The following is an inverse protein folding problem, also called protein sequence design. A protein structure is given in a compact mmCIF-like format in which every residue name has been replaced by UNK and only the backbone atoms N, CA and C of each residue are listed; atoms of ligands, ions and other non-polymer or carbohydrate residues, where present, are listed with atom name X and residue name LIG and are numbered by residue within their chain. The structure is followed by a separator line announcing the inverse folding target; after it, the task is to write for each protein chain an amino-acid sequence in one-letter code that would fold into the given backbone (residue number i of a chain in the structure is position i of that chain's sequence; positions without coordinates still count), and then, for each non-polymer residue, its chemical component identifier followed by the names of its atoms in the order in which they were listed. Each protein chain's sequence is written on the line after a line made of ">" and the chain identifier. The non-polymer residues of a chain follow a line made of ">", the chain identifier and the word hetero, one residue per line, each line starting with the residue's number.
data_IF_700819019309
#
_entry.id   IF_700819019309
#
_cell.length_a   1.000
_cell.length_b   1.000
_cell.length_c   1.000
_cell.angle_alpha   90.00
_cell.angle_beta   90.00
_cell.angle_gamma   90.00
#
_symmetry.space_group_name_H-M   'P 1'
#
loop_
_entity.id
_entity.type
_entity.pdbx_description
1 polymer ?
#
# COMPACT_ATOMS: atom_id res chain seq x y z
N UNK A 1 28.04 36.28 -17.93
CA UNK A 1 27.73 34.73 -18.32
C UNK A 1 27.80 34.01 -17.19
N UNK A 2 28.59 34.53 -15.81
CA UNK A 2 28.42 33.51 -14.87
C UNK A 2 27.51 34.04 -13.81
N UNK A 3 26.04 34.66 -13.92
CA UNK A 3 24.89 34.88 -13.77
C UNK A 3 23.60 33.80 -14.42
N UNK A 4 24.00 33.69 -15.50
CA UNK A 4 23.52 32.66 -16.36
C UNK A 4 23.83 30.79 -15.83
N UNK A 5 24.90 30.59 -15.39
CA UNK A 5 25.37 29.51 -15.22
C UNK A 5 24.10 29.26 -14.02
N UNK A 6 24.62 30.49 -12.50
CA UNK A 6 23.57 30.32 -11.50
C UNK A 6 21.95 30.24 -11.44
N UNK A 7 21.67 30.60 -12.75
CA UNK A 7 19.78 30.35 -13.12
C UNK A 7 20.09 28.82 -13.28
N UNK A 8 20.89 28.13 -14.45
CA UNK A 8 20.47 27.02 -14.91
C UNK A 8 20.98 26.05 -13.58
N UNK A 9 21.63 26.14 -12.71
CA UNK A 9 21.67 25.22 -11.65
C UNK A 9 20.79 25.66 -10.65
N UNK A 10 20.01 26.52 -10.08
CA UNK A 10 18.64 26.50 -9.46
C UNK A 10 17.52 25.58 -10.10
N UNK A 11 17.27 26.14 -11.55
CA UNK A 11 16.61 25.20 -12.32
C UNK A 11 16.95 23.72 -12.01
N UNK A 12 17.75 23.07 -12.25
CA UNK A 12 18.35 21.34 -12.38
C UNK A 12 17.53 21.25 -10.58
N UNK A 13 18.29 22.13 -9.74
CA UNK A 13 17.24 21.54 -8.20
C UNK A 13 15.97 21.51 -8.27
N UNK A 14 15.63 22.39 -8.49
CA UNK A 14 13.91 22.20 -8.57
C UNK A 14 13.29 21.34 -8.99
N UNK A 15 13.78 20.69 -10.19
CA UNK A 15 13.38 19.36 -10.97
C UNK A 15 13.76 17.94 -10.07
N UNK A 16 14.50 18.12 -8.75
CA UNK A 16 15.44 17.21 -8.10
C UNK A 16 14.33 16.21 -7.01
N UNK A 17 13.39 17.31 -6.52
CA UNK A 17 12.10 16.00 -6.02
C UNK A 17 11.52 15.51 -6.67
N UNK A 18 12.06 14.50 -5.82
CA UNK A 18 11.80 13.20 -6.15
C UNK A 18 10.32 12.44 -5.65
N UNK A 19 9.23 12.13 -6.48
CA UNK A 19 8.40 12.08 -5.95
C UNK A 19 7.74 11.20 -4.54
N UNK A 20 7.68 12.01 -3.52
CA UNK A 20 7.19 11.42 -2.02
C UNK A 20 5.92 11.63 -1.71
N UNK A 21 5.11 12.17 -2.62
CA UNK A 21 3.56 12.77 -2.53
C UNK A 21 2.78 11.49 -2.64
N UNK A 22 2.61 9.95 -2.55
CA UNK A 22 2.05 9.33 -2.01
C UNK A 22 0.94 9.58 -1.49
N UNK A 23 1.14 10.47 -0.64
CA UNK A 23 -0.32 11.26 0.37
C UNK A 23 -0.75 10.35 1.56
N UNK A 24 -1.75 10.62 1.86
CA UNK A 24 -2.18 9.95 3.35
C UNK A 24 -2.27 8.47 2.96
N UNK A 25 -1.42 7.58 3.48
CA UNK A 25 -1.82 6.20 3.04
C UNK A 25 -0.65 5.16 3.96
N UNK A 26 -1.10 4.11 3.99
CA UNK A 26 0.10 2.66 4.55
C UNK A 26 0.46 1.97 3.36
N UNK A 27 1.71 1.98 3.78
CA UNK A 27 2.94 0.83 3.13
C UNK A 27 2.07 -0.70 3.57
N UNK A 28 2.51 -1.90 2.59
CA UNK A 28 2.01 -3.22 2.93
C UNK A 28 2.79 -4.02 2.15
N UNK A 29 3.08 -5.25 3.08
CA UNK A 29 3.64 -6.13 2.35
C UNK A 29 2.61 -7.69 2.73
N UNK A 30 2.06 -8.51 1.78
CA UNK A 30 2.06 -9.68 2.09
C UNK A 30 2.65 -10.64 1.58
N UNK A 31 2.79 -11.43 2.63
CA UNK A 31 3.72 -13.07 2.03
C UNK A 31 2.84 -14.12 1.87
N UNK A 32 3.06 -14.44 1.46
CA UNK A 32 2.42 -15.98 1.31
C UNK A 32 3.20 -17.48 1.55
N UNK A 33 3.20 -17.27 3.03
CA UNK A 33 3.74 -18.68 3.49
C UNK A 33 3.13 -20.19 3.41
N UNK A 34 2.16 -20.37 2.59
CA UNK A 34 1.50 -21.55 2.27
C UNK A 34 2.83 -21.93 1.04
N UNK A 35 2.38 -23.49 0.91
CA UNK A 35 2.97 -24.26 -0.47
C UNK A 35 1.89 -24.19 -1.69
N UNK A 36 0.78 -23.46 -1.60
CA UNK A 36 -0.26 -23.11 -2.48
C UNK A 36 -0.61 -21.77 -2.75
N UNK A 37 -0.56 -21.78 -4.12
CA UNK A 37 -0.99 -20.40 -4.58
C UNK A 37 -2.53 -19.73 -3.61
N UNK A 38 -2.09 -18.01 -3.56
CA UNK A 38 -3.27 -17.60 -3.04
C UNK A 38 -3.81 -16.51 -4.83
N UNK A 39 -5.14 -16.35 -4.28
CA UNK A 39 -5.84 -15.38 -5.78
C UNK A 39 -6.67 -14.66 -5.30
N UNK A 40 -7.25 -13.65 -5.90
CA UNK A 40 -8.06 -12.52 -5.63
C UNK A 40 -7.80 -12.17 -4.86
N UNK A 41 -6.65 -11.44 -4.21
CA UNK A 41 -6.04 -11.14 -2.96
C UNK A 41 -6.81 -9.43 -2.91
N UNK A 42 -7.11 -9.20 -1.99
CA UNK A 42 -7.59 -7.35 -1.62
C UNK A 42 -7.52 -7.08 -0.15
N UNK A 43 -6.51 -6.24 -0.38
CA UNK A 43 -6.14 -4.95 1.31
C UNK A 43 -6.62 -3.97 1.05
N UNK A 44 -8.02 -3.54 2.23
CA UNK A 44 -8.27 -2.87 1.75
C UNK A 44 -9.01 -2.04 3.22
N UNK A 45 -9.11 -0.44 3.37
CA UNK A 45 -10.16 -0.63 4.61
C UNK A 45 -11.47 -0.35 5.12
N UNK A 46 -11.83 -0.50 6.08
CA UNK A 46 -13.18 -1.27 6.89
C UNK A 46 -13.94 -0.87 5.37
N UNK A 47 -13.92 0.75 5.74
CA UNK A 47 -15.11 1.53 4.96
C UNK A 47 -15.09 1.15 3.02
N UNK A 48 -13.72 0.30 3.09
CA UNK A 48 -14.10 -0.17 1.49
C UNK A 48 -13.72 1.06 0.64
N UNK A 49 -12.84 2.37 0.89
CA UNK A 49 -12.86 3.52 0.12
C UNK A 49 -11.62 3.59 -0.24
N UNK A 50 -10.45 2.81 0.15
CA UNK A 50 -9.51 2.29 -0.56
C UNK A 50 -9.23 0.95 -0.45
N UNK A 51 -8.77 0.63 -2.07
CA UNK A 51 -8.33 -1.09 -2.01
C UNK A 51 -7.30 -1.34 -2.71
N UNK A 52 -6.55 -2.06 -2.77
CA UNK A 52 -5.49 -2.90 -3.18
C UNK A 52 -5.76 -3.71 -3.99
N UNK A 53 -5.99 -4.76 -5.40
CA UNK A 53 -6.11 -5.58 -5.85
C UNK A 53 -4.57 -6.40 -6.68
N UNK A 54 -4.27 -7.45 -5.85
CA UNK A 54 -3.06 -8.20 -6.10
C UNK A 54 -4.14 -9.56 -7.12
N UNK A 55 -4.06 -9.91 -8.25
CA UNK A 55 -4.70 -11.06 -8.73
C UNK A 55 -4.03 -12.60 -7.76
N UNK A 56 -2.60 -12.77 -8.31
CA UNK A 56 -2.58 -13.69 -7.24
C UNK A 56 -0.98 -13.46 -6.64
N UNK A 57 -0.76 -14.34 -5.75
CA UNK A 57 0.78 -14.74 -5.06
C UNK A 57 1.76 -16.04 -4.86
N UNK A 58 2.64 -16.12 -5.71
CA UNK A 58 2.82 -17.90 -5.63
C UNK A 58 3.17 -18.16 -4.30
N UNK A 59 3.44 -19.08 -3.85
CA UNK A 59 4.04 -19.99 -2.50
C UNK A 59 5.19 -19.29 -2.20
N UNK A 60 5.47 -18.86 -0.90
CA UNK A 60 6.69 -18.33 -0.55
C UNK A 60 7.18 -17.19 -1.08
N UNK A 61 6.04 -16.59 -1.76
CA UNK A 61 6.17 -15.07 -2.43
C UNK A 61 5.87 -13.71 -1.59
N UNK A 62 6.44 -12.57 -1.69
CA UNK A 62 6.06 -11.88 -1.35
C UNK A 62 6.04 -10.65 -1.79
N UNK A 63 4.84 -9.73 -1.77
CA UNK A 63 4.11 -8.66 -2.76
C UNK A 63 4.13 -7.71 -1.70
N UNK A 64 4.43 -6.22 -2.19
CA UNK A 64 4.50 -4.98 -1.37
C UNK A 64 3.61 -3.70 -2.60
N UNK A 65 3.47 -2.99 -1.77
CA UNK A 65 2.36 -1.98 -2.14
C UNK A 65 2.33 -1.01 -0.88
N UNK A 66 1.57 0.51 -1.65
CA UNK A 66 1.04 1.30 -1.03
C UNK A 66 -0.49 1.44 -0.99
N UNK A 67 -1.30 1.39 0.42
CA UNK A 67 -2.42 1.84 -0.34
C UNK A 67 -2.81 3.36 0.25
N UNK A 68 -3.33 3.75 -0.73
CA UNK A 68 -3.94 5.33 -0.54
C UNK A 68 -4.77 5.37 -0.24
N UNK A 69 -4.54 6.42 1.20
CA UNK A 69 -5.96 6.59 1.94
C UNK A 69 -6.36 8.48 1.93
N UNK A 70 -6.73 8.53 0.82
CA UNK A 70 -6.92 10.24 0.22
C UNK A 70 -8.32 10.36 0.68
N UNK A 71 -9.13 9.49 1.00
CA UNK A 71 -10.41 9.71 1.00
C UNK A 71 -11.46 8.99 2.44
N UNK A 72 -9.93 8.22 2.90
CA UNK A 72 -10.63 7.96 4.44
C UNK A 72 -10.49 9.14 5.51
N UNK A 73 -11.21 9.63 6.36
CA UNK A 73 -12.01 10.26 7.41
C UNK A 73 -12.24 9.91 8.01
N UNK A 74 -12.48 8.81 8.97
CA UNK A 74 -13.27 8.38 10.29
C UNK A 74 -11.43 7.04 10.64
N UNK A 75 -12.33 6.73 11.48
CA UNK A 75 -11.72 5.91 12.14
C UNK A 75 -11.60 4.55 11.62
N UNK A 76 -11.10 3.11 11.68
CA UNK A 76 -11.21 1.94 11.18
C UNK A 76 -10.32 0.96 11.12
N UNK A 77 -10.22 -0.45 10.54
CA UNK A 77 -9.17 -1.02 10.38
C UNK A 77 -9.00 -1.73 9.37
N UNK A 78 -7.88 -2.58 8.56
CA UNK A 78 -7.47 -3.03 7.62
C UNK A 78 -8.15 -4.73 7.36
N UNK A 79 -8.72 -4.55 6.29
CA UNK A 79 -8.88 -6.19 5.80
C UNK A 79 -7.79 -6.57 4.46
N UNK A 80 -6.89 -7.78 4.97
CA UNK A 80 -6.54 -8.27 3.80
C UNK A 80 -7.66 -9.74 3.36
N UNK A 81 -8.23 -10.02 2.04
CA UNK A 81 -9.18 -10.58 2.00
C UNK A 81 -8.64 -11.43 0.66
N UNK A 82 -8.74 -12.89 0.43
CA UNK A 82 -7.86 -13.48 -0.57
C UNK A 82 -8.55 -14.99 -0.70
N UNK A 83 -8.14 -15.53 -1.66
CA UNK A 83 -9.05 -16.99 -1.58
C UNK A 83 -7.89 -18.06 -2.40
N UNK A 84 -7.66 -19.18 -1.53
CA UNK A 84 -7.25 -20.21 -1.25
C UNK A 84 -7.69 -21.06 -2.90
N UNK A 85 -6.32 -22.50 -2.69
CA UNK A 85 -6.38 -23.00 -4.00
C UNK A 85 -7.96 -23.89 -4.13
N UNK A 86 -7.88 -24.36 -3.00
CA UNK A 86 -9.65 -24.74 -2.45
C UNK A 86 -10.71 -24.29 -3.17
N UNK A 87 -10.78 -22.86 -3.39
CA UNK A 87 -11.42 -22.22 -3.63
C UNK A 87 -11.98 -21.48 -1.99
N UNK A 88 -11.87 -21.25 -0.74
CA UNK A 88 -12.22 -21.06 0.26
C UNK A 88 -11.67 -19.60 0.25
N UNK A 89 -12.63 -18.62 0.41
CA UNK A 89 -12.06 -17.20 0.49
C UNK A 89 -11.78 -17.15 2.21
N UNK A 90 -10.86 -16.74 2.74
CA UNK A 90 -9.96 -16.21 3.77
C UNK A 90 -10.57 -14.61 3.70
N UNK A 91 -10.68 -13.97 4.78
CA UNK A 91 -10.41 -12.35 5.24
C UNK A 91 -9.52 -12.13 6.56
N UNK A 92 -8.51 -11.65 7.23
CA UNK A 92 -8.15 -11.48 7.78
C UNK A 92 -7.92 -9.81 8.21
N UNK A 93 -8.37 -9.61 9.79
CA UNK A 93 -8.50 -7.91 9.93
C UNK A 93 -7.30 -8.17 10.38
N UNK A 94 -6.36 -6.56 10.02
CA UNK A 94 -5.20 -6.25 10.76
C UNK A 94 -4.94 -4.28 11.15
N UNK A 95 -4.31 -4.09 12.15
CA UNK A 95 -4.20 -2.84 12.46
C UNK A 95 -5.62 -1.84 12.66
N UNK A 96 -4.99 -0.98 12.92
CA UNK A 96 -6.18 0.38 13.10
C UNK A 96 -5.45 1.75 12.09
N UNK A 97 -6.56 2.53 12.07
CA UNK A 97 -5.91 3.92 11.39
C UNK A 97 -6.98 4.79 12.20
N UNK A 98 -6.97 5.91 12.42
CA UNK A 98 -7.46 6.80 13.30
C UNK A 98 -7.45 8.32 12.13
N UNK A 99 -8.87 8.88 12.23
CA UNK A 99 -9.19 10.25 11.42
C UNK A 99 -8.84 9.95 9.88
N UNK A 100 -8.99 8.75 9.44
CA UNK A 100 -8.28 8.56 7.72
C UNK A 100 -6.76 8.18 8.33
N UNK A 101 -6.00 8.58 9.10
CA UNK A 101 -4.51 8.20 8.72
C UNK A 101 -4.73 7.36 9.64
N UNK A 102 -3.11 6.43 8.69
CA UNK A 102 -3.00 5.40 9.59
C UNK A 102 -2.03 5.31 10.70
N UNK A 103 -2.15 4.29 12.21
CA UNK A 103 -1.23 4.33 12.67
C UNK A 103 0.28 3.99 12.85
N UNK A 104 0.29 2.83 11.58
CA UNK A 104 1.37 2.39 11.15
C UNK A 104 2.54 2.68 10.46
N UNK A 105 3.54 2.81 9.83
CA UNK A 105 4.25 2.74 8.99
C UNK A 105 3.60 2.07 7.51
N UNK A 106 3.48 0.30 8.21
CA UNK A 106 3.38 -0.75 7.41
C UNK A 106 2.93 -1.81 7.87
N UNK A 107 1.35 -1.91 7.16
CA UNK A 107 0.95 -2.74 7.42
C UNK A 107 1.77 -4.55 6.62
N UNK A 108 2.01 -5.49 7.45
CA UNK A 108 2.81 -6.85 7.19
C UNK A 108 1.56 -8.18 7.67
N UNK A 109 1.42 -8.91 6.23
CA UNK A 109 0.88 -10.52 6.77
C UNK A 109 1.99 -11.38 6.30
N UNK A 110 1.89 -12.55 6.75
CA UNK A 110 2.68 -13.63 6.49
C UNK A 110 1.55 -15.11 6.84
#
# INVERSE_FOLDING_TARGET
>A
MKKLYAIVIVLILILSSCDSNKGKGIKFAIRNNSDQQITKVKFYTSEKLAIAEIDKIEPNESVSGFLTMKNNQSDGGYGLEFTRADGKKEIIGCGYYTNGAPLENIAKFG
#
